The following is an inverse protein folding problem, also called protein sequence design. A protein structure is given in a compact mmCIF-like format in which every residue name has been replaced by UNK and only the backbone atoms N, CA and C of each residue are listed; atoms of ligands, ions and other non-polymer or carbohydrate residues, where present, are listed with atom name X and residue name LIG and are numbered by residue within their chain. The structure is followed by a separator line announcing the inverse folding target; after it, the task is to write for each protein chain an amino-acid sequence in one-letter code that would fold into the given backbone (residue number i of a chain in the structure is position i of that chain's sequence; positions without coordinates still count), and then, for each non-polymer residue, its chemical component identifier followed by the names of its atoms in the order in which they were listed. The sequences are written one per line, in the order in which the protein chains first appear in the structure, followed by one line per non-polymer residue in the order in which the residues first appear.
data_IF_523743296553
#
_entry.id   IF_523743296553
#
_cell.length_a   1.000
_cell.length_b   1.000
_cell.length_c   1.000
_cell.angle_alpha   90.00
_cell.angle_beta   90.00
_cell.angle_gamma   90.00
#
_symmetry.space_group_name_H-M   'P 1'
#
loop_
_entity.id
_entity.type
_entity.pdbx_description
1 polymer ?
#
# COMPACT_ATOMS: atom_id res chain seq x y z
N UNK A 1 8.79 -21.19 12.45
CA UNK A 1 8.63 -19.58 13.02
C UNK A 1 8.03 -19.03 11.76
N UNK A 2 6.65 -18.59 11.70
CA UNK A 2 5.69 -18.12 10.67
C UNK A 2 6.10 -16.08 11.55
N UNK A 3 6.52 -15.08 10.53
CA UNK A 3 6.97 -13.90 10.99
C UNK A 3 5.61 -13.07 10.30
N UNK A 4 4.83 -12.53 11.73
CA UNK A 4 3.87 -11.87 12.16
C UNK A 4 3.59 -10.65 10.78
N UNK A 5 4.94 -9.83 10.38
CA UNK A 5 4.83 -8.97 9.63
C UNK A 5 3.74 -8.75 8.41
N UNK A 6 4.25 -9.74 7.95
CA UNK A 6 3.24 -9.84 6.33
C UNK A 6 2.20 -9.93 6.42
N UNK A 7 1.41 -10.19 7.66
CA UNK A 7 0.19 -10.42 7.63
C UNK A 7 -0.87 -9.29 7.78
N UNK A 8 -0.39 -8.02 8.66
CA UNK A 8 -0.77 -6.68 8.42
C UNK A 8 -0.76 -6.11 7.43
N UNK A 9 0.34 -5.90 7.09
CA UNK A 9 0.48 -4.98 5.72
C UNK A 9 0.09 -5.40 3.98
N UNK A 10 -0.22 -6.63 4.07
CA UNK A 10 -0.92 -7.58 2.96
C UNK A 10 -2.40 -7.53 2.79
N UNK A 11 -3.03 -6.91 4.32
CA UNK A 11 -4.54 -7.13 4.54
C UNK A 11 -4.89 -5.63 4.10
N UNK A 12 -4.31 -5.06 4.48
CA UNK A 12 -4.99 -3.21 3.74
C UNK A 12 -4.66 -3.31 2.40
N UNK A 13 -3.46 -3.93 1.67
CA UNK A 13 -3.37 -3.88 0.55
C UNK A 13 -4.41 -4.61 -0.02
N UNK A 14 -4.81 -5.80 0.11
CA UNK A 14 -5.69 -7.08 -0.66
C UNK A 14 -7.30 -6.47 -0.26
N UNK A 15 -7.72 -5.89 0.53
CA UNK A 15 -8.97 -5.07 0.41
C UNK A 15 -9.26 -3.45 -0.79
N UNK A 16 -8.05 -3.64 -0.84
CA UNK A 16 -8.20 -2.16 -2.30
C UNK A 16 -8.05 -3.51 -3.40
N UNK A 17 -7.77 -4.46 -3.40
CA UNK A 17 -7.69 -4.91 -5.03
C UNK A 17 -8.80 -6.36 -5.28
N UNK A 18 -9.94 -6.20 -4.44
CA UNK A 18 -11.07 -7.31 -4.86
C UNK A 18 -11.61 -7.17 -6.26
N UNK A 19 -12.03 -6.20 -7.05
CA UNK A 19 -12.47 -5.97 -7.83
C UNK A 19 -11.65 -5.03 -9.09
N UNK A 20 -11.33 -5.69 -10.44
CA UNK A 20 -10.80 -4.47 -11.22
C UNK A 20 -9.58 -5.30 -12.53
N UNK A 21 -10.17 -5.71 -13.53
CA UNK A 21 -9.34 -6.01 -14.68
C UNK A 21 -7.79 -5.97 -15.12
N UNK A 22 -6.78 -6.23 -16.14
CA UNK A 22 -5.76 -6.15 -15.70
C UNK A 22 -5.77 -4.85 -17.19
N UNK A 23 -5.51 -3.85 -16.04
CA UNK A 23 -5.08 -2.56 -17.18
C UNK A 23 -3.72 -2.46 -16.56
N UNK A 24 -2.56 -2.23 -17.75
CA UNK A 24 -1.60 -2.44 -17.82
C UNK A 24 -0.82 -1.70 -17.20
N UNK A 25 -0.18 -1.57 -15.76
CA UNK A 25 0.71 -1.33 -15.08
C UNK A 25 1.59 -0.08 -15.56
N UNK A 26 1.61 0.92 -16.12
CA UNK A 26 2.59 2.28 -16.56
C UNK A 26 3.54 2.22 -15.50
N UNK A 27 4.34 1.34 -15.52
CA UNK A 27 5.67 1.77 -13.87
C UNK A 27 6.41 2.66 -14.73
N UNK A 28 6.67 4.40 -14.34
CA UNK A 28 7.65 4.86 -14.55
C UNK A 28 8.71 4.99 -13.80
N UNK A 29 10.16 4.79 -14.51
CA UNK A 29 11.27 4.92 -13.20
C UNK A 29 11.75 5.99 -12.94
N UNK A 30 10.44 6.94 -12.43
CA UNK A 30 11.11 8.54 -12.28
C UNK A 30 10.19 8.92 -10.80
N UNK A 31 10.04 7.83 -9.63
CA UNK A 31 9.30 8.51 -8.65
C UNK A 31 10.29 8.38 -7.51
N UNK A 32 11.83 8.08 -7.49
CA UNK A 32 12.75 8.41 -6.82
C UNK A 32 13.82 7.34 -6.01
N UNK A 33 13.51 6.11 -7.18
CA UNK A 33 14.76 5.08 -7.89
C UNK A 33 14.80 4.32 -6.68
N UNK A 34 13.14 3.81 -6.51
CA UNK A 34 13.49 3.01 -5.03
C UNK A 34 13.72 1.85 -5.31
N UNK A 35 14.31 1.13 -3.97
CA UNK A 35 15.42 -0.27 -4.09
C UNK A 35 14.55 -1.16 -2.88
N UNK A 36 14.27 -1.93 -2.22
CA UNK A 36 14.13 -2.92 -1.27
C UNK A 36 14.86 -2.59 -0.09
N UNK A 37 16.07 -2.45 -0.31
CA UNK A 37 16.59 -2.47 0.55
C UNK A 37 16.69 -1.00 1.55
N UNK A 38 16.17 -0.02 0.81
CA UNK A 38 15.84 1.63 1.66
C UNK A 38 14.57 1.11 2.27
N UNK A 39 13.75 0.88 1.06
CA UNK A 39 12.70 0.47 1.51
C UNK A 39 12.18 -0.67 3.00
N UNK A 40 12.48 -1.42 2.94
CA UNK A 40 12.82 -2.21 3.83
C UNK A 40 13.87 -1.79 5.45
N UNK A 41 14.37 -0.86 5.46
CA UNK A 41 15.01 0.35 6.42
C UNK A 41 14.27 1.09 6.84
N UNK A 42 13.04 1.53 6.20
CA UNK A 42 12.23 3.00 6.28
C UNK A 42 11.01 1.86 7.24
N UNK A 43 10.19 0.26 6.81
CA UNK A 43 9.77 -0.06 7.53
C UNK A 43 10.13 -0.48 8.50
N UNK A 44 11.19 -1.44 8.60
CA UNK A 44 12.14 -1.56 9.70
C UNK A 44 12.26 -0.60 11.23
N UNK A 45 12.62 0.66 10.69
CA UNK A 45 12.81 1.97 11.57
C UNK A 45 11.67 2.85 11.80
N UNK A 46 10.13 2.20 11.53
CA UNK A 46 9.19 2.60 11.61
C UNK A 46 8.98 4.49 10.83
N UNK A 47 9.24 3.96 9.78
CA UNK A 47 8.73 5.88 8.81
C UNK A 47 8.43 5.02 7.49
N UNK A 48 7.29 4.04 8.15
CA UNK A 48 6.36 3.79 6.49
C UNK A 48 6.26 4.92 5.53
N UNK A 49 5.35 5.96 6.01
CA UNK A 49 4.80 7.10 5.72
C UNK A 49 6.15 7.56 5.07
N UNK A 50 7.14 7.27 5.26
CA UNK A 50 8.20 8.37 4.26
C UNK A 50 8.66 7.51 2.98
N UNK A 51 8.28 6.17 2.84
CA UNK A 51 7.92 5.17 1.58
C UNK A 51 8.03 6.58 0.29
N UNK A 52 8.29 6.09 -0.65
CA UNK A 52 8.41 6.57 -1.99
C UNK A 52 7.40 5.84 -3.19
N UNK A 53 6.65 6.11 -4.24
CA UNK A 53 5.98 5.27 -4.67
C UNK A 53 6.32 4.14 -5.34
N UNK A 54 7.64 4.82 -6.04
CA UNK A 54 8.60 3.39 -5.91
C UNK A 54 8.79 2.56 -5.31
N UNK A 55 9.52 2.53 -4.18
CA UNK A 55 9.29 1.80 -2.61
C UNK A 55 8.46 0.98 -2.60
N UNK A 56 7.08 1.29 -2.41
CA UNK A 56 5.76 0.99 -2.29
C UNK A 56 5.61 -0.45 -3.68
N UNK A 57 5.50 -0.07 -4.72
CA UNK A 57 5.63 -0.80 -5.69
C UNK A 57 7.03 -1.65 -6.09
N UNK A 58 8.03 -1.56 -5.44
CA UNK A 58 9.54 -2.57 -4.73
C UNK A 58 8.95 -3.89 -4.09
N UNK A 59 8.24 -3.42 -2.40
CA UNK A 59 8.24 -4.00 -1.65
C UNK A 59 6.80 -4.67 -2.16
N UNK A 60 5.74 -4.17 -2.56
CA UNK A 60 4.36 -5.10 -3.11
C UNK A 60 4.91 -6.18 -4.04
N UNK A 61 5.95 -5.80 -5.45
CA UNK A 61 6.33 -6.75 -5.94
C UNK A 61 6.82 -8.30 -5.15
N UNK A 62 7.99 -7.43 -4.43
CA UNK A 62 8.40 -8.86 -3.38
C UNK A 62 7.92 -9.75 -2.42
N UNK A 63 6.28 -9.27 -2.03
CA UNK A 63 5.66 -9.95 -1.14
C UNK A 63 4.90 -10.66 -2.45
N UNK A 64 4.35 -10.46 -2.93
CA UNK A 64 3.81 -10.64 -4.35
C UNK A 64 4.73 -12.16 -4.68
N UNK A 65 5.83 -12.02 -5.28
CA UNK A 65 6.98 -13.10 -5.28
C UNK A 65 7.36 -13.86 -3.91
N UNK A 66 7.10 -14.08 -3.04
CA UNK A 66 7.24 -14.48 -1.88
C UNK A 66 5.65 -15.18 -1.29
N UNK A 67 5.08 -15.15 -1.69
CA UNK A 67 3.67 -15.38 -1.33
C UNK A 67 2.63 -15.57 -2.38
N UNK A 68 2.66 -17.31 -2.63
CA UNK A 68 1.61 -18.09 -3.19
C UNK A 68 0.08 -17.41 -3.12
N UNK A 69 0.25 -17.54 -1.08
CA UNK A 69 -1.67 -17.41 -0.83
C UNK A 69 -2.27 -16.46 -1.33
N UNK A 70 -1.47 -15.43 -1.57
CA UNK A 70 -2.25 -14.02 -1.34
C UNK A 70 -1.84 -13.54 -2.71
N UNK A 71 -3.41 -13.25 -3.96
CA UNK A 71 -3.25 -12.17 -5.13
C UNK A 71 -3.16 -11.08 -4.70
N UNK A 72 -1.60 -10.29 -4.62
CA UNK A 72 -1.71 -8.61 -4.67
C UNK A 72 -1.18 -8.46 -6.39
N UNK A 73 -1.78 -7.35 -7.00
CA UNK A 73 -2.14 -7.13 -7.53
C UNK A 73 -0.48 -6.40 -7.67
N UNK A 74 -0.24 -5.99 -9.16
CA UNK A 74 0.92 -5.25 -9.82
C UNK A 74 0.24 -3.71 -9.51
N UNK A 75 1.12 -2.79 -8.67
CA UNK A 75 0.67 -1.42 -8.36
C UNK A 75 0.81 -0.42 -9.88
N UNK A 76 0.13 0.59 -10.48
CA UNK A 76 0.75 1.20 -11.30
C UNK A 76 1.37 2.36 -10.41
N UNK A 77 2.12 3.58 -10.98
CA UNK A 77 2.32 4.46 -10.03
C UNK A 77 1.45 5.54 -9.30
N UNK A 78 0.11 5.32 -10.26
CA UNK A 78 -0.50 6.49 -9.36
C UNK A 78 -0.96 5.75 -8.25
N UNK A 79 -1.34 4.54 -8.58
CA UNK A 79 -1.76 3.29 -7.15
C UNK A 79 -1.07 3.76 -6.18
N UNK A 80 0.51 3.62 -6.17
CA UNK A 80 1.70 3.82 -5.62
C UNK A 80 1.44 4.72 -4.51
N UNK A 81 1.73 5.87 -5.55
CA UNK A 81 1.43 7.55 -4.66
C UNK A 81 0.46 7.86 -3.46
N UNK A 82 -1.16 6.61 -4.41
CA UNK A 82 -2.15 7.18 -3.70
C UNK A 82 -2.05 6.53 -2.10
N UNK A 83 -1.23 5.22 -2.14
CA UNK A 83 -1.11 4.52 -1.46
C UNK A 83 -0.04 4.99 0.12
N UNK A 84 0.86 5.75 -0.81
CA UNK A 84 1.80 7.09 0.09
C UNK A 84 1.09 8.22 0.38
N UNK A 85 0.20 8.40 -0.07
CA UNK A 85 -0.54 9.62 0.26
C UNK A 85 -1.91 9.24 1.60
N UNK A 86 -2.19 8.25 1.31
CA UNK A 86 -3.02 7.08 2.50
C UNK A 86 -1.83 7.03 3.73
N UNK A 87 -1.10 6.56 3.70
CA UNK A 87 0.09 6.42 4.74
C UNK A 87 0.26 7.55 5.55
N UNK A 88 0.59 8.76 4.84
CA UNK A 88 1.07 10.33 5.26
C UNK A 88 -0.58 10.84 6.20
N UNK A 89 -1.68 10.79 5.21
CA UNK A 89 -2.90 11.03 5.61
C UNK A 89 -3.21 10.48 7.27
N UNK A 90 -2.88 9.36 7.16
CA UNK A 90 -3.22 8.37 8.67
C UNK A 90 -2.28 8.60 9.40
N UNK A 91 -0.81 9.19 9.49
CA UNK A 91 0.19 9.04 9.91
C UNK A 91 0.89 7.60 10.32
N UNK A 92 0.63 6.54 9.77
CA UNK A 92 0.99 5.46 9.56
C UNK A 92 2.70 5.17 9.14
N UNK A 93 3.18 5.17 10.30
CA UNK A 93 4.51 5.06 10.70
C UNK A 93 4.99 3.69 11.08
N UNK A 94 4.46 2.76 11.47
CA UNK A 94 4.78 1.27 11.80
C UNK A 94 3.90 0.44 11.52
N UNK A 95 4.31 -0.72 11.89
CA UNK A 95 3.15 -2.38 11.19
C UNK A 95 2.18 -1.56 12.57
N UNK A 96 2.38 -1.78 13.88
CA UNK A 96 1.55 -1.04 14.88
C UNK A 96 0.08 -0.01 13.90
N UNK A 97 0.64 0.51 13.72
CA UNK A 97 0.07 1.48 12.88
C UNK A 97 -0.66 1.38 12.34
N UNK A 98 -0.47 0.63 11.19
CA UNK A 98 -1.35 -0.15 10.07
C UNK A 98 -2.49 -1.16 10.86
N UNK A 99 -2.54 -1.93 11.87
CA UNK A 99 -3.26 -2.60 12.85
C UNK A 99 -4.15 -1.88 13.20
N UNK A 100 -3.57 -0.52 14.43
CA UNK A 100 -4.46 0.30 14.98
C UNK A 100 -5.47 0.72 13.55
N UNK A 101 -5.00 1.17 12.65
CA UNK A 101 -6.03 1.87 11.29
C UNK A 101 -7.07 1.07 11.34
N UNK A 102 -6.37 -0.47 10.29
CA UNK A 102 -7.32 -1.63 10.55
C UNK A 102 -8.83 -1.74 11.56
N UNK A 103 -8.06 -1.61 13.04
CA UNK A 103 -9.08 -1.76 13.98
C UNK A 103 -10.11 -0.31 14.00
N UNK A 104 -10.04 0.66 14.12
CA UNK A 104 -9.93 1.92 13.45
C UNK A 104 -11.66 2.15 12.44
N UNK A 105 -10.44 1.51 11.56
CA UNK A 105 -11.66 1.32 10.10
C UNK A 105 -12.59 0.67 10.45
N UNK A 106 -12.57 -0.99 11.44
CA UNK A 106 -13.61 -1.34 11.70
C UNK A 106 -14.85 -1.19 12.45
N UNK A 107 -14.45 -0.29 13.72
CA UNK A 107 -15.45 0.16 14.57
C UNK A 107 -15.88 1.66 13.94
N UNK A 108 -15.27 2.27 13.70
CA UNK A 108 -15.71 3.63 13.03
C UNK A 108 -15.06 4.04 11.89
N UNK A 109 -15.86 3.71 10.50
CA UNK A 109 -14.74 4.41 8.94
C UNK A 109 -15.01 5.45 8.87
N UNK A 110 -15.76 6.28 9.22
CA UNK A 110 -15.49 7.36 9.19
C UNK A 110 -14.47 8.87 9.77
N UNK A 111 -13.83 7.67 10.91
CA UNK A 111 -12.13 7.81 11.16
C UNK A 111 -11.24 8.02 9.78
N UNK A 112 -11.12 7.15 9.27
CA UNK A 112 -10.03 6.96 8.37
C UNK A 112 -9.99 8.33 7.38
N UNK A 113 -9.18 9.00 7.06
CA UNK A 113 -8.15 10.01 6.17
C UNK A 113 -8.35 9.56 4.61
N UNK A 114 -9.31 9.82 3.78
CA UNK A 114 -8.90 9.19 2.26
C UNK A 114 -8.67 10.43 1.78
N UNK A 115 -7.55 10.53 1.47
CA UNK A 115 -6.76 11.00 0.28
C UNK A 115 -7.47 11.34 -1.06
N UNK A 116 -7.29 13.14 -1.72
CA UNK A 116 -7.90 13.28 -2.78
C UNK A 116 -7.21 12.17 -3.84
N UNK A 117 -6.12 11.94 -4.16
CA UNK A 117 -5.35 11.10 -4.58
C UNK A 117 -5.87 9.83 -4.27
N UNK A 118 -6.55 9.12 -3.68
CA UNK A 118 -7.60 7.91 -3.54
C UNK A 118 -8.89 8.03 -4.53
N UNK A 119 -9.50 9.48 -3.86
CA UNK A 119 -10.62 9.71 -4.88
C UNK A 119 -10.56 9.70 -5.59
N UNK A 120 -9.58 10.41 -6.60
CA UNK A 120 -9.20 10.20 -7.41
C UNK A 120 -9.09 9.24 -8.72
N UNK A 121 -8.40 8.13 -8.15
CA UNK A 121 -8.25 6.65 -8.62
C UNK A 121 -9.87 6.17 -8.40
N UNK A 122 -10.91 6.25 -7.74
CA UNK A 122 -11.94 5.71 -7.24
C UNK A 122 -12.69 6.53 -8.69
N UNK A 123 -12.89 7.48 -8.94
CA UNK A 123 -13.49 8.21 -9.87
C UNK A 123 -13.08 8.24 -11.32
N UNK A 124 -11.40 7.73 -11.27
CA UNK A 124 -11.17 7.55 -12.88
C UNK A 124 -11.61 5.89 -12.79
N UNK A 125 -12.13 5.19 -12.13
CA UNK A 125 -12.39 3.82 -12.19
C UNK A 125 -11.13 2.88 -12.02
N UNK A 126 -10.10 3.64 -11.63
CA UNK A 126 -9.24 2.64 -11.16
C UNK A 126 -9.54 1.52 -10.17
N UNK A 127 -10.06 1.60 -8.89
CA UNK A 127 -10.98 1.47 -7.85
C UNK A 127 -12.72 1.21 -7.98
N UNK A 128 -13.14 -0.09 -8.79
CA UNK A 128 -14.28 -0.05 -8.19
C UNK A 128 -14.79 -0.72 -7.06
N UNK A 129 -15.26 -0.16 -5.93
CA UNK A 129 -15.75 -1.16 -4.42
C UNK A 129 -16.48 -1.71 -5.03
#
# INVERSE_FOLDING_TARGET
MRTPWLFGFVGAIGLMTLTGCPQQATRTSNQGGGNIITAGAKVAGGNISSLTPDEVQVLADKVASNTTDLDIPELTDEQAAAAVDFLVANDVNTIEDVQNLIEQAEQDPTSIEIPDSIQELIDAGLFSL
#
